data_IF_294908283816
#
_entry.id   IF_294908283816
#
_cell.length_a   1.000
_cell.length_b   1.000
_cell.length_c   1.000
_cell.angle_alpha   90.00
_cell.angle_beta   90.00
_cell.angle_gamma   90.00
#
_symmetry.space_group_name_H-M   'P 1'
#
loop_
_entity.id
_entity.type
_entity.pdbx_description
1 polymer ?
#
# COMPACT_ATOMS: atom_id res chain seq x y z
N UNK A 1 22.82 -14.19 -37.96
CA UNK A 1 21.69 -15.09 -37.46
C UNK A 1 21.71 -15.75 -36.10
N UNK A 2 22.13 -16.77 -36.06
CA UNK A 2 22.52 -18.25 -34.88
C UNK A 2 23.52 -17.84 -33.84
N UNK A 3 24.40 -16.25 -33.77
CA UNK A 3 25.33 -15.97 -32.65
C UNK A 3 24.00 -15.13 -31.90
N UNK A 4 22.92 -14.42 -32.65
CA UNK A 4 22.09 -13.56 -31.49
C UNK A 4 21.23 -14.34 -31.08
N UNK A 5 20.72 -15.43 -31.96
CA UNK A 5 19.73 -16.44 -31.09
C UNK A 5 20.30 -17.09 -29.90
N UNK A 6 21.80 -17.53 -30.18
CA UNK A 6 22.62 -18.34 -28.77
C UNK A 6 22.80 -17.36 -28.08
N UNK A 7 22.49 -16.09 -27.96
CA UNK A 7 22.67 -15.11 -26.70
C UNK A 7 21.67 -14.47 -26.20
N UNK A 8 20.28 -14.63 -26.70
CA UNK A 8 18.86 -14.61 -26.21
C UNK A 8 18.84 -15.99 -25.51
N UNK A 9 18.93 -16.98 -26.00
CA UNK A 9 18.94 -18.04 -24.98
C UNK A 9 19.86 -18.31 -23.99
N UNK A 10 20.96 -17.94 -24.00
CA UNK A 10 21.85 -17.62 -22.59
C UNK A 10 20.99 -16.96 -21.86
N UNK A 11 20.68 -15.60 -22.30
CA UNK A 11 20.17 -14.46 -21.75
C UNK A 11 18.84 -15.07 -20.79
N UNK A 12 17.81 -15.78 -21.47
CA UNK A 12 16.63 -16.49 -21.24
C UNK A 12 16.83 -17.44 -20.07
N UNK A 13 18.23 -18.32 -20.28
CA UNK A 13 18.40 -19.47 -19.35
C UNK A 13 19.02 -18.80 -18.01
N UNK A 14 19.46 -17.28 -18.20
CA UNK A 14 19.98 -16.70 -16.40
C UNK A 14 18.94 -16.37 -16.00
N UNK A 15 17.66 -15.99 -16.63
CA UNK A 15 16.63 -15.48 -15.22
C UNK A 15 16.03 -16.95 -15.00
N UNK A 16 15.77 -17.83 -15.74
CA UNK A 16 14.73 -19.27 -15.11
C UNK A 16 15.15 -19.61 -13.60
N UNK A 17 16.53 -19.43 -12.98
CA UNK A 17 16.21 -19.88 -11.20
C UNK A 17 15.58 -18.27 -10.79
N UNK A 18 15.83 -16.95 -11.36
CA UNK A 18 14.67 -16.37 -10.71
C UNK A 18 13.58 -16.30 -10.84
N UNK A 19 12.81 -16.36 -12.13
CA UNK A 19 11.24 -17.20 -12.38
C UNK A 19 10.64 -18.21 -11.53
N UNK A 20 11.70 -19.56 -11.29
CA UNK A 20 11.49 -20.08 -10.07
C UNK A 20 10.74 -19.68 -9.04
N UNK A 21 11.99 -19.45 -8.47
CA UNK A 21 12.10 -18.36 -6.97
C UNK A 21 10.52 -17.39 -7.21
N UNK A 22 10.17 -16.89 -8.23
CA UNK A 22 8.94 -15.70 -7.93
C UNK A 22 8.14 -16.89 -8.24
N UNK A 23 7.69 -17.82 -8.50
CA UNK A 23 6.75 -18.81 -8.70
C UNK A 23 6.57 -19.32 -7.10
N UNK A 24 8.16 -19.54 -6.64
CA UNK A 24 7.96 -20.66 -5.23
C UNK A 24 7.31 -19.78 -4.12
N UNK A 25 7.53 -18.26 -4.22
CA UNK A 25 7.05 -17.14 -3.65
C UNK A 25 5.74 -16.47 -3.76
N UNK A 26 5.52 -16.75 -4.87
CA UNK A 26 3.69 -16.70 -4.64
C UNK A 26 3.18 -17.56 -4.83
N UNK A 27 3.02 -19.05 -4.48
CA UNK A 27 2.82 -20.04 -4.22
C UNK A 27 2.62 -20.12 -2.69
N UNK A 28 4.03 -20.02 -2.13
CA UNK A 28 3.72 -19.78 -0.59
C UNK A 28 2.54 -18.50 -0.14
N UNK A 29 2.85 -17.64 -0.93
CA UNK A 29 1.46 -16.43 -0.46
C UNK A 29 0.03 -16.65 -0.43
N UNK A 30 0.08 -17.95 -1.87
CA UNK A 30 -0.89 -18.46 -1.82
C UNK A 30 -1.92 -19.45 -0.96
N UNK A 31 -0.82 -19.78 -0.42
CA UNK A 31 -1.07 -20.89 0.60
C UNK A 31 -1.55 -20.35 2.31
N UNK A 32 -0.50 -19.20 2.28
CA UNK A 32 -0.81 -18.36 3.27
C UNK A 32 -2.32 -17.68 3.34
N UNK A 33 -2.63 -17.32 2.25
CA UNK A 33 -3.74 -16.31 2.22
C UNK A 33 -4.78 -17.20 2.47
N UNK A 34 -4.86 -18.79 1.83
CA UNK A 34 -5.84 -19.60 1.63
C UNK A 34 -6.25 -19.60 3.70
N UNK A 35 -5.15 -19.71 4.43
CA UNK A 35 -4.88 -19.76 6.04
C UNK A 35 -5.69 -18.93 6.37
N UNK A 36 -5.52 -17.31 6.03
CA UNK A 36 -5.23 -16.39 6.79
C UNK A 36 -7.45 -16.32 6.49
N UNK A 37 -8.02 -17.13 5.85
CA UNK A 37 -9.24 -16.84 4.82
C UNK A 37 -10.06 -16.67 6.23
N UNK A 38 -10.77 -15.90 6.79
CA UNK A 38 -12.01 -15.77 7.95
C UNK A 38 -13.02 -17.19 7.74
N UNK A 39 -13.76 -17.72 8.45
CA UNK A 39 -14.37 -18.99 8.66
C UNK A 39 -15.90 -18.55 8.18
N UNK A 40 -16.73 -19.32 7.18
CA UNK A 40 -17.86 -18.87 6.51
C UNK A 40 -17.75 -17.32 5.36
N UNK A 41 -16.77 -16.92 5.08
CA UNK A 41 -16.30 -16.40 4.25
C UNK A 41 -15.80 -16.57 3.01
N UNK A 42 -16.65 -16.88 1.53
CA UNK A 42 -16.41 -16.64 0.24
C UNK A 42 -15.75 -15.70 -0.35
N UNK A 43 -14.13 -15.81 -0.51
CA UNK A 43 -13.52 -15.09 -0.87
C UNK A 43 -13.12 -15.22 -2.38
N UNK A 44 -12.53 -15.35 -3.77
CA UNK A 44 -12.31 -15.65 -4.68
C UNK A 44 -10.50 -15.85 -4.55
N UNK A 45 -10.07 -16.92 -4.29
CA UNK A 45 -8.50 -16.75 -3.97
C UNK A 45 -7.60 -17.23 -4.86
N UNK A 46 -6.44 -16.61 -5.58
CA UNK A 46 -5.62 -16.89 -6.13
C UNK A 46 -4.92 -18.56 -6.11
N UNK A 47 -5.02 -18.87 -7.55
CA UNK A 47 -4.43 -20.65 -7.38
C UNK A 47 -3.03 -20.50 -7.69
N UNK A 48 -2.59 -21.57 -6.90
CA UNK A 48 -0.98 -22.07 -7.24
C UNK A 48 -0.47 -22.14 -8.63
N UNK A 49 0.37 -21.26 -9.32
CA UNK A 49 1.46 -21.43 -10.56
C UNK A 49 1.94 -22.79 -10.40
N UNK A 50 1.71 -23.12 -11.93
CA UNK A 50 2.89 -24.24 -12.23
C UNK A 50 4.33 -23.92 -11.93
N UNK A 51 5.18 -25.28 -11.07
CA UNK A 51 6.21 -25.04 -10.99
C UNK A 51 7.18 -24.87 -12.26
N UNK A 52 6.88 -25.99 -13.03
CA UNK A 52 7.49 -25.93 -14.41
C UNK A 52 7.01 -24.82 -15.76
N UNK A 53 7.87 -23.77 -15.70
CA UNK A 53 7.94 -22.96 -16.66
C UNK A 53 7.01 -23.09 -17.69
N UNK A 54 7.66 -24.31 -18.69
CA UNK A 54 7.02 -25.28 -19.78
C UNK A 54 5.41 -24.87 -19.97
N UNK A 55 4.87 -25.34 -18.53
CA UNK A 55 3.33 -25.12 -18.07
C UNK A 55 3.07 -23.80 -18.22
N UNK A 56 3.44 -22.65 -17.27
CA UNK A 56 3.35 -21.77 -17.12
C UNK A 56 3.06 -20.58 -18.29
N UNK A 57 3.15 -20.81 -19.58
CA UNK A 57 3.44 -20.13 -20.64
C UNK A 57 1.56 -20.20 -21.19
N UNK A 58 1.35 -21.39 -21.08
CA UNK A 58 -0.42 -21.39 -21.24
C UNK A 58 -1.25 -21.40 -20.73
N UNK A 59 -0.80 -21.12 -19.02
CA UNK A 59 -1.74 -21.33 -17.74
C UNK A 59 -2.55 -19.95 -18.24
N UNK A 60 -4.15 -20.27 -17.54
CA UNK A 60 -5.09 -19.24 -17.88
C UNK A 60 -4.79 -18.29 -16.65
N UNK A 61 -4.46 -18.93 -15.84
CA UNK A 61 -4.35 -18.91 -14.33
C UNK A 61 -3.21 -17.51 -13.85
N UNK A 62 -2.10 -17.65 -15.34
CA UNK A 62 -1.01 -16.79 -14.84
C UNK A 62 -1.34 -14.83 -14.69
N UNK A 63 -2.08 -14.76 -16.01
CA UNK A 63 -2.46 -13.14 -15.86
C UNK A 63 -4.00 -13.27 -15.25
N UNK A 64 -4.59 -14.14 -14.24
CA UNK A 64 -6.31 -13.84 -14.26
C UNK A 64 -6.05 -12.86 -13.08
N UNK A 65 -7.21 -11.98 -13.36
CA UNK A 65 -7.51 -11.03 -12.38
C UNK A 65 -8.58 -11.40 -11.67
N UNK A 66 -7.61 -11.82 -10.50
CA UNK A 66 -8.68 -12.82 -9.16
C UNK A 66 -9.40 -12.17 -8.35
N UNK A 67 -8.99 -10.73 -8.05
CA UNK A 67 -9.39 -9.83 -7.13
C UNK A 67 -10.30 -8.28 -7.66
N UNK A 68 -10.23 -8.22 -8.89
CA UNK A 68 -10.96 -7.12 -9.45
C UNK A 68 -12.04 -7.29 -10.33
N UNK A 69 -12.20 -8.34 -11.07
CA UNK A 69 -13.31 -8.04 -12.04
C UNK A 69 -14.16 -9.84 -11.29
N UNK A 70 -13.58 -10.52 -10.05
CA UNK A 70 -14.04 -11.44 -9.67
C UNK A 70 -14.84 -11.17 -8.39
N UNK A 71 -15.06 -9.64 -7.66
CA UNK A 71 -15.47 -9.06 -6.87
C UNK A 71 -17.10 -9.08 -6.72
N UNK A 72 -17.39 -10.02 -5.58
CA UNK A 72 -19.32 -10.13 -5.46
C UNK A 72 -20.02 -9.27 -5.66
N UNK A 73 -20.86 -8.84 -6.34
CA UNK A 73 -21.99 -8.22 -6.09
C UNK A 73 -22.61 -8.08 -4.08
N UNK A 74 -22.22 -7.07 -4.37
CA UNK A 74 -22.42 -6.50 -2.91
C UNK A 74 -21.05 -5.89 -2.32
N UNK A 75 -20.21 -6.23 -2.58
CA UNK A 75 -18.98 -6.05 -1.60
C UNK A 75 -18.62 -4.41 -1.84
N UNK A 76 -18.36 -3.86 -0.47
CA UNK A 76 -18.24 -2.85 -0.04
C UNK A 76 -17.70 -1.79 -0.90
N UNK A 77 -18.69 -0.55 -0.83
CA UNK A 77 -18.12 0.58 -2.01
C UNK A 77 -17.09 1.45 -2.45
N UNK A 78 -16.10 1.37 -1.13
CA UNK A 78 -14.74 1.82 -1.54
C UNK A 78 -13.88 1.06 -1.93
N UNK A 79 -13.85 -0.62 -2.21
CA UNK A 79 -13.49 -1.14 -2.80
C UNK A 79 -13.95 -1.08 -4.41
N UNK A 80 -15.12 -0.45 -5.03
CA UNK A 80 -15.23 -0.89 -6.07
C UNK A 80 -15.97 0.85 -6.65
N UNK A 81 -16.25 1.35 -5.94
CA UNK A 81 -16.58 2.79 -6.66
C UNK A 81 -15.63 3.43 -6.14
N UNK A 82 -14.96 4.60 -7.52
CA UNK A 82 -13.76 5.50 -7.81
C UNK A 82 -13.44 6.46 -6.71
N UNK A 83 -15.57 7.06 -6.55
CA UNK A 83 -16.16 8.59 -6.28
C UNK A 83 -16.09 8.25 -4.63
N UNK A 84 -16.43 7.48 -4.43
CA UNK A 84 -16.59 6.58 -3.06
C UNK A 84 -14.77 6.72 -2.40
N UNK A 85 -14.07 6.42 -3.00
CA UNK A 85 -12.45 6.68 -2.55
C UNK A 85 -11.92 7.83 -2.39
N UNK A 86 -12.32 9.15 -3.43
CA UNK A 86 -11.66 9.81 -3.96
C UNK A 86 -12.72 10.73 -2.56
N UNK A 87 -14.04 10.26 -2.22
CA UNK A 87 -15.00 11.13 -1.23
C UNK A 87 -14.20 10.63 0.42
N UNK A 88 -13.89 9.48 0.29
CA UNK A 88 -13.11 8.99 1.94
C UNK A 88 -11.52 10.25 1.51
N UNK A 89 -11.14 9.89 0.93
CA UNK A 89 -9.46 11.07 0.75
C UNK A 89 -9.64 12.08 1.42
N UNK A 90 -10.62 12.70 0.68
CA UNK A 90 -11.29 14.31 1.18
C UNK A 90 -11.65 14.68 2.20
N UNK A 91 -12.74 13.12 3.00
CA UNK A 91 -12.97 13.16 4.40
C UNK A 91 -11.62 13.54 5.04
N UNK A 92 -10.53 12.71 5.04
CA UNK A 92 -9.47 12.24 5.95
C UNK A 92 -8.98 13.58 5.59
N UNK A 93 -9.09 14.62 4.51
CA UNK A 93 -8.20 15.84 4.39
C UNK A 93 -8.88 16.46 5.10
N UNK A 94 -10.22 16.53 5.66
CA UNK A 94 -10.59 17.64 6.14
C UNK A 94 -10.70 17.68 7.38
N UNK A 95 -10.78 16.26 7.84
CA UNK A 95 -10.34 15.69 9.37
C UNK A 95 -8.96 16.38 10.18
N UNK A 96 -7.93 16.05 9.13
CA UNK A 96 -6.67 16.68 8.98
C UNK A 96 -6.40 17.96 9.29
N UNK A 97 -7.23 18.86 8.13
CA UNK A 97 -7.29 20.38 8.47
C UNK A 97 -7.65 21.13 10.18
N UNK A 98 -8.98 19.96 10.47
CA UNK A 98 -9.41 20.62 11.42
C UNK A 98 -8.65 19.91 12.69
N UNK A 99 -7.78 19.10 13.01
CA UNK A 99 -6.40 18.39 13.72
C UNK A 99 -5.50 19.86 13.49
N UNK A 100 -5.22 20.13 12.50
CA UNK A 100 -4.27 21.17 12.02
C UNK A 100 -4.36 22.30 13.27
N UNK A 101 -5.50 22.96 12.59
CA UNK A 101 -6.20 23.81 12.99
C UNK A 101 -6.13 24.44 15.09
N UNK A 102 -6.24 23.34 14.89
CA UNK A 102 -6.31 23.23 16.70
C UNK A 102 -5.27 23.15 17.60
N UNK A 103 -3.89 22.21 16.82
CA UNK A 103 -2.99 22.52 16.56
C UNK A 103 -2.24 23.72 16.91
N UNK A 104 -2.62 24.47 15.53
CA UNK A 104 -1.64 25.77 15.37
C UNK A 104 -2.36 26.88 16.82
N UNK A 105 -3.73 26.87 16.94
CA UNK A 105 -3.95 27.60 18.01
C UNK A 105 -3.48 26.98 19.47
N UNK A 106 -3.10 26.28 19.39
CA UNK A 106 -2.08 25.76 20.92
C UNK A 106 -1.00 26.13 20.71
N UNK A 107 -0.38 26.36 19.70
CA UNK A 107 0.84 26.58 19.43
C UNK A 107 0.88 27.81 19.50
N UNK A 108 0.26 28.63 19.12
CA UNK A 108 -0.06 29.99 19.11
C UNK A 108 -0.05 30.82 20.26
N UNK A 109 -1.08 29.98 21.18
CA UNK A 109 -1.44 30.41 22.84
C UNK A 109 -0.38 30.53 23.46
N UNK A 110 0.66 28.92 23.39
CA UNK A 110 2.32 29.33 24.12
C UNK A 110 2.95 30.09 23.79
N UNK A 111 2.98 29.98 22.32
CA UNK A 111 4.10 31.12 21.84
C UNK A 111 3.77 32.63 22.38
N UNK A 112 2.41 33.03 22.96
CA UNK A 112 2.33 34.38 23.14
C UNK A 112 2.53 34.21 24.72
N UNK A 113 2.05 32.95 25.22
CA UNK A 113 2.32 33.25 26.56
C UNK A 113 3.88 33.21 26.80
N UNK A 114 4.87 32.58 26.24
CA UNK A 114 6.00 32.32 26.20
C UNK A 114 6.78 33.84 26.36
N UNK A 115 6.66 35.07 25.22
CA UNK A 115 6.71 36.06 24.89
C UNK A 115 6.44 37.30 25.92
N UNK A 116 5.16 36.95 26.66
CA UNK A 116 4.65 37.61 27.97
C UNK A 116 5.76 37.42 28.84
N UNK A 117 6.22 36.33 28.94
CA UNK A 117 6.67 36.12 30.07
C UNK A 117 8.32 36.50 30.17
N UNK A 118 9.31 36.16 28.74
CA UNK A 118 10.31 36.82 28.43
C UNK A 118 10.25 38.61 28.43
N UNK A 119 9.05 39.17 27.68
CA UNK A 119 8.85 40.51 28.20
C UNK A 119 9.07 41.27 29.44
N UNK A 120 8.21 40.62 30.09
CA UNK A 120 8.23 40.87 31.69
C UNK A 120 10.02 40.49 32.11
N UNK A 121 10.20 39.12 31.67
CA UNK A 121 12.24 38.89 32.76
C UNK A 121 12.64 40.19 32.28
N UNK A 122 12.28 40.66 31.08
CA UNK A 122 13.14 41.63 30.39
C UNK A 122 13.01 42.85 31.14
N UNK A 123 11.72 43.58 31.48
CA UNK A 123 11.74 44.31 31.68
C UNK A 123 11.86 44.50 33.29
N UNK A 124 11.56 43.65 33.83
CA UNK A 124 12.01 43.57 35.49
C UNK A 124 13.54 43.64 35.37
N UNK A 125 14.64 42.66 34.63
CA UNK A 125 16.07 43.11 34.25
C UNK A 125 16.38 44.40 34.63
N UNK A 126 15.95 45.54 33.62
CA UNK A 126 16.18 46.50 33.16
C UNK A 126 15.97 47.58 34.21
N UNK A 127 14.74 47.67 34.99
CA UNK A 127 14.12 48.57 36.28
C UNK A 127 14.15 47.97 37.77
N UNK A 128 14.93 46.43 37.77
CA UNK A 128 15.08 46.62 39.09
C UNK A 128 16.51 46.17 38.80
N UNK A 129 17.41 46.98 39.21
CA UNK A 129 18.62 46.82 39.86
C UNK A 129 19.26 45.31 40.64
#
# INVERSE_FOLDING_TARGET
GTKQHQRVLQSIQRRTPAIHNAIARYNTCCARVRELVPAGRSFPLPQPLPTEISKLRNDPALLEDVWVSNIPAGCARWLTDSTVRVAIRAQLSLDRCAEERKRLSREEAQLLEWLKLEAKAVTVALYAP
#
